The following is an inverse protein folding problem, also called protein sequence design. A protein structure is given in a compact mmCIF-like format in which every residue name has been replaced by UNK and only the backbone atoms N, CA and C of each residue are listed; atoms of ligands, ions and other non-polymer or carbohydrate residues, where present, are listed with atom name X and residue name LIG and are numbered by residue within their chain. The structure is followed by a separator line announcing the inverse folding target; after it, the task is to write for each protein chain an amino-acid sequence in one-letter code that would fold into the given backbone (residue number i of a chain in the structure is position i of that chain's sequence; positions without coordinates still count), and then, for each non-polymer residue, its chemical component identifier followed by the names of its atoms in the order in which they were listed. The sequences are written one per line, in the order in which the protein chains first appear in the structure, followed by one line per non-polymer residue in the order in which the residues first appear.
data_IF_003872516530
#
_entry.id   IF_003872516530
#
_cell.length_a   1.000
_cell.length_b   1.000
_cell.length_c   1.000
_cell.angle_alpha   90.00
_cell.angle_beta   90.00
_cell.angle_gamma   90.00
#
_symmetry.space_group_name_H-M   'P 1'
#
loop_
_entity.id
_entity.type
_entity.pdbx_description
1 polymer ?
#
# COMPACT_ATOMS: atom_id res chain seq x y z
N UNK A 1 1.15 -2.37 21.62
CA UNK A 1 2.15 -1.24 21.37
C UNK A 1 1.83 0.29 21.62
N UNK A 2 1.97 0.59 22.74
CA UNK A 2 1.19 2.27 22.72
C UNK A 2 2.24 3.36 21.82
N UNK A 3 1.57 3.56 21.01
CA UNK A 3 2.46 4.33 19.31
C UNK A 3 1.81 5.58 19.37
N UNK A 4 2.71 6.67 19.96
CA UNK A 4 1.82 8.03 20.22
C UNK A 4 1.13 8.20 18.60
N UNK A 5 -0.16 8.43 18.43
CA UNK A 5 -0.69 9.43 17.32
C UNK A 5 -0.85 10.93 17.70
N UNK A 6 -0.05 11.04 16.28
CA UNK A 6 -0.57 12.50 15.64
C UNK A 6 -1.90 12.44 14.73
N UNK A 7 -2.41 13.60 15.35
CA UNK A 7 -3.43 13.46 14.13
C UNK A 7 -3.29 15.09 13.73
N UNK A 8 -3.72 15.48 12.26
CA UNK A 8 -3.79 16.94 11.71
C UNK A 8 -5.27 16.87 10.93
N UNK A 9 -5.62 18.49 10.72
CA UNK A 9 -6.76 18.52 10.08
C UNK A 9 -6.44 18.51 8.53
N UNK A 10 -4.91 19.27 8.02
CA UNK A 10 -3.93 19.38 7.21
C UNK A 10 -2.98 19.17 6.94
N UNK A 11 -2.23 18.52 6.04
CA UNK A 11 -0.38 18.26 6.06
C UNK A 11 -0.57 18.43 4.28
N UNK A 12 1.31 18.36 4.30
CA UNK A 12 1.58 17.90 2.94
C UNK A 12 1.37 17.05 2.55
N UNK A 13 1.80 16.22 3.52
CA UNK A 13 1.83 14.65 3.70
C UNK A 13 2.39 13.76 4.98
N UNK A 14 1.44 12.92 5.27
CA UNK A 14 1.53 11.92 6.15
C UNK A 14 2.84 11.42 6.08
N UNK A 15 3.61 10.81 5.39
CA UNK A 15 5.07 10.42 5.05
C UNK A 15 5.85 11.97 5.33
N UNK A 16 5.49 12.83 4.98
CA UNK A 16 6.65 13.84 4.79
C UNK A 16 6.22 14.09 6.34
N UNK A 17 5.27 14.56 6.90
CA UNK A 17 5.35 14.56 9.07
C UNK A 17 6.17 13.64 9.15
N UNK A 18 6.00 12.03 9.30
CA UNK A 18 6.56 10.73 9.75
C UNK A 18 8.32 11.19 9.57
N UNK A 19 8.57 11.66 8.30
CA UNK A 19 10.16 12.17 8.22
C UNK A 19 10.57 13.16 9.26
N UNK A 20 9.71 14.03 9.43
CA UNK A 20 9.85 15.46 10.00
C UNK A 20 10.29 14.74 11.92
N UNK A 21 9.26 13.93 12.47
CA UNK A 21 9.24 13.22 13.54
C UNK A 21 10.29 12.86 13.79
N UNK A 22 10.67 11.57 12.29
CA UNK A 22 12.09 11.33 12.26
C UNK A 22 13.43 11.58 12.85
N UNK A 23 13.84 12.68 12.07
CA UNK A 23 14.31 13.78 12.12
C UNK A 23 14.56 14.54 13.50
N UNK A 24 13.44 14.95 14.27
CA UNK A 24 13.52 15.14 15.44
C UNK A 24 13.57 13.99 16.93
N UNK A 25 13.85 12.84 16.26
CA UNK A 25 14.20 11.64 16.85
C UNK A 25 13.46 10.89 17.38
N UNK A 26 12.09 11.04 16.93
CA UNK A 26 11.10 10.26 17.53
C UNK A 26 11.25 9.04 17.31
N UNK A 27 10.90 8.00 17.99
CA UNK A 27 10.98 6.56 18.09
C UNK A 27 9.81 5.67 17.04
N UNK A 28 9.14 5.50 17.64
CA UNK A 28 7.80 4.83 17.02
C UNK A 28 6.92 5.90 16.51
N UNK A 29 5.72 6.62 15.31
CA UNK A 29 4.76 7.07 16.02
C UNK A 29 3.72 6.65 14.36
N UNK A 30 2.09 7.14 15.30
CA UNK A 30 1.26 7.08 13.36
C UNK A 30 0.93 8.87 13.42
N UNK A 31 0.71 9.15 12.08
CA UNK A 31 0.56 9.91 11.17
C UNK A 31 -0.78 9.82 10.96
N UNK A 32 -1.99 10.76 11.21
CA UNK A 32 -2.82 10.97 10.43
C UNK A 32 -3.53 12.96 9.88
N UNK A 33 -4.28 12.54 8.71
CA UNK A 33 -4.17 14.00 8.21
C UNK A 33 -5.65 13.74 7.73
N UNK A 34 -6.79 14.54 7.93
CA UNK A 34 -7.82 14.71 7.14
C UNK A 34 -7.92 15.32 5.72
N UNK A 35 -6.91 15.69 5.30
CA UNK A 35 -6.76 16.23 3.88
C UNK A 35 -5.05 16.38 3.93
N UNK A 36 -4.75 15.91 2.71
CA UNK A 36 -3.02 16.43 2.09
C UNK A 36 -3.48 17.15 0.87
N UNK A 37 -2.17 18.15 0.98
CA UNK A 37 -2.09 19.00 -0.14
C UNK A 37 -1.05 18.64 -1.19
N UNK A 38 -0.16 18.09 -0.72
CA UNK A 38 0.97 17.13 -2.01
C UNK A 38 1.01 15.45 -1.36
N UNK A 39 -0.25 14.93 -1.17
CA UNK A 39 -0.44 13.37 -1.23
C UNK A 39 0.55 12.51 -2.07
N UNK A 40 1.17 11.59 -1.63
CA UNK A 40 2.20 10.95 -2.40
C UNK A 40 1.78 9.76 -2.77
N UNK A 41 2.17 9.38 -4.24
CA UNK A 41 2.37 7.88 -4.26
C UNK A 41 3.70 7.43 -5.15
N UNK A 42 4.06 6.62 -5.81
CA UNK A 42 5.55 5.92 -6.06
C UNK A 42 5.83 6.23 -7.51
N UNK A 43 7.01 6.73 -7.51
CA UNK A 43 7.51 7.26 -8.83
C UNK A 43 7.24 8.62 -8.85
N UNK A 44 7.10 9.62 -8.07
CA UNK A 44 6.37 10.75 -7.93
C UNK A 44 5.02 11.06 -8.35
N UNK A 45 4.37 10.23 -8.45
CA UNK A 45 2.40 10.23 -8.44
C UNK A 45 2.11 10.86 -7.62
N UNK A 46 1.25 11.47 -7.73
CA UNK A 46 0.15 12.29 -6.67
C UNK A 46 -0.51 10.67 -6.02
N UNK A 47 -0.90 11.22 -4.80
CA UNK A 47 -2.24 10.32 -4.31
C UNK A 47 -3.32 11.94 -3.90
N UNK A 48 -4.90 11.67 -4.69
CA UNK A 48 -5.51 12.23 -4.40
C UNK A 48 -5.90 12.60 -2.98
N UNK A 49 -5.60 13.32 -1.96
CA UNK A 49 -6.23 13.11 -0.67
C UNK A 49 -7.50 14.49 -0.03
N UNK A 50 -8.58 14.38 -0.72
CA UNK A 50 -9.74 15.35 0.08
C UNK A 50 -10.60 15.61 1.18
N UNK A 51 -10.29 16.52 2.48
CA UNK A 51 -10.74 16.31 3.19
C UNK A 51 -11.99 15.95 3.33
N UNK A 52 -11.84 15.02 4.59
CA UNK A 52 -13.19 14.02 5.01
C UNK A 52 -14.02 12.74 4.54
N UNK A 53 -12.95 12.42 3.14
CA UNK A 53 -13.52 11.77 2.18
C UNK A 53 -12.54 10.37 2.06
N UNK A 54 -11.18 10.22 2.65
CA UNK A 54 -10.42 8.83 2.52
C UNK A 54 -10.08 8.77 4.16
N UNK A 55 -9.21 8.13 4.03
CA UNK A 55 -8.55 7.57 5.36
C UNK A 55 -7.08 7.77 4.96
N UNK A 56 -6.11 8.71 5.53
CA UNK A 56 -4.72 9.36 4.87
C UNK A 56 -3.89 9.13 6.64
N UNK A 57 -3.14 8.19 6.46
CA UNK A 57 -2.44 7.36 7.63
C UNK A 57 -1.14 7.02 6.97
N UNK A 58 0.24 7.58 8.52
CA UNK A 58 1.51 6.64 8.17
C UNK A 58 1.86 6.03 9.34
N UNK A 59 2.51 5.13 8.87
CA UNK A 59 3.87 4.64 10.51
C UNK A 59 4.74 4.97 10.37
N UNK A 60 5.44 5.45 10.66
CA UNK A 60 6.94 5.06 11.72
C UNK A 60 7.48 4.38 12.70
N UNK A 61 8.31 3.11 11.86
CA UNK A 61 8.70 2.51 12.67
C UNK A 61 10.15 2.59 12.98
N UNK A 62 11.11 2.57 14.11
CA UNK A 62 12.22 2.26 13.81
C UNK A 62 12.75 1.43 15.01
N UNK A 63 11.97 0.71 15.43
CA UNK A 63 12.22 -0.71 16.45
C UNK A 63 12.17 -2.04 15.67
N UNK A 64 12.35 -2.51 15.71
CA UNK A 64 12.58 -4.33 15.31
C UNK A 64 12.69 -4.33 13.87
N UNK A 65 13.62 -3.49 13.11
CA UNK A 65 13.61 -3.46 11.45
C UNK A 65 14.91 -4.35 11.58
N UNK A 66 14.84 -5.29 10.62
CA UNK A 66 15.83 -5.74 9.97
C UNK A 66 15.74 -5.62 8.40
N UNK A 67 16.87 -5.47 7.92
CA UNK A 67 17.47 -5.43 6.49
C UNK A 67 16.72 -6.11 5.57
N UNK A 68 16.61 -7.51 5.80
CA UNK A 68 16.24 -8.29 4.98
C UNK A 68 14.62 -8.35 5.10
N UNK A 69 13.88 -7.97 5.91
CA UNK A 69 12.86 -7.77 5.87
C UNK A 69 12.06 -6.76 5.08
N UNK A 70 12.82 -5.39 5.04
CA UNK A 70 12.49 -4.13 4.28
C UNK A 70 11.39 -4.14 3.19
N UNK A 71 11.68 -5.12 2.43
CA UNK A 71 11.04 -5.14 0.95
C UNK A 71 9.62 -5.56 1.30
N UNK A 72 9.62 -6.49 2.44
CA UNK A 72 8.67 -7.33 2.65
C UNK A 72 7.19 -6.56 3.48
N UNK A 73 7.50 -5.12 3.89
CA UNK A 73 7.23 -4.19 4.65
C UNK A 73 5.78 -3.75 4.06
N UNK A 74 6.19 -3.69 2.81
CA UNK A 74 4.52 -3.19 1.67
C UNK A 74 3.46 -4.11 1.65
N UNK A 75 4.21 -5.39 0.93
CA UNK A 75 3.16 -6.02 0.74
C UNK A 75 2.43 -6.95 1.70
N UNK A 76 3.39 -7.02 3.37
CA UNK A 76 2.40 -7.05 4.55
C UNK A 76 1.32 -6.03 5.02
N UNK A 77 1.82 -4.28 4.54
CA UNK A 77 1.10 -3.54 4.74
C UNK A 77 -0.27 -3.84 3.82
N UNK A 78 -0.09 -4.25 2.72
CA UNK A 78 -1.29 -4.83 1.90
C UNK A 78 -2.18 -5.74 2.42
N UNK A 79 -1.99 -7.01 3.08
CA UNK A 79 -2.41 -7.68 3.89
C UNK A 79 -2.93 -6.81 4.91
N UNK A 80 -2.50 -6.31 5.85
CA UNK A 80 -2.98 -5.29 7.00
C UNK A 80 -4.28 -4.94 6.54
N UNK A 81 -3.99 -3.79 5.59
CA UNK A 81 -5.76 -2.88 4.80
C UNK A 81 -6.58 -4.20 4.49
N UNK A 82 -5.91 -4.98 3.67
CA UNK A 82 -7.29 -5.77 3.37
C UNK A 82 -7.94 -6.49 4.39
N UNK A 83 -7.23 -6.72 5.02
CA UNK A 83 -8.11 -7.26 6.84
C UNK A 83 -8.74 -6.52 7.30
N UNK A 84 -8.80 -5.14 7.83
CA UNK A 84 -8.77 -4.09 8.29
C UNK A 84 -10.34 -3.85 7.40
N UNK A 85 -9.99 -3.75 6.24
CA UNK A 85 -11.94 -3.52 4.73
C UNK A 85 -12.40 -4.61 5.01
N UNK A 86 -12.04 -5.83 5.06
CA UNK A 86 -13.29 -6.98 5.33
C UNK A 86 -13.48 -7.25 7.04
N UNK A 87 -12.97 -6.87 7.71
CA UNK A 87 -13.46 -6.26 9.35
C UNK A 87 -14.55 -5.52 9.56
N UNK A 88 -14.28 -4.29 8.91
CA UNK A 88 -15.32 -3.45 8.49
C UNK A 88 -16.12 -3.33 7.42
N UNK A 89 -16.34 -3.37 6.71
CA UNK A 89 -17.44 -3.73 5.87
C UNK A 89 -17.35 -4.90 4.72
N UNK A 90 -17.00 -6.37 5.08
CA UNK A 90 -17.11 -7.42 4.80
C UNK A 90 -16.49 -7.70 2.90
N UNK A 91 -15.61 -6.39 2.61
CA UNK A 91 -15.14 -6.15 1.29
C UNK A 91 -13.88 -7.00 1.17
N UNK A 92 -13.97 -7.66 -0.13
CA UNK A 92 -12.64 -8.57 0.04
C UNK A 92 -11.37 -8.13 -0.93
N UNK A 93 -10.80 -6.80 -0.55
CA UNK A 93 -9.54 -6.60 -1.73
C UNK A 93 -9.02 -7.63 -2.28
N UNK A 94 -8.47 -7.06 -3.43
CA UNK A 94 -7.60 -7.84 -4.25
C UNK A 94 -6.37 -6.95 -4.13
N UNK A 95 -4.94 -7.66 -4.03
CA UNK A 95 -3.95 -6.97 -4.02
C UNK A 95 -3.14 -6.66 -5.47
N UNK A 96 -2.54 -5.81 -6.04
CA UNK A 96 -2.45 -5.64 -7.51
C UNK A 96 -0.90 -5.36 -7.23
N UNK A 97 -0.07 -6.31 -7.19
CA UNK A 97 1.33 -6.65 -7.05
C UNK A 97 2.15 -4.88 -7.46
N UNK A 98 2.40 -4.48 -6.35
CA UNK A 98 2.90 -4.66 -4.71
C UNK A 98 2.32 -3.98 -4.25
N UNK A 99 1.66 -2.58 -4.18
CA UNK A 99 1.59 -1.82 -3.45
C UNK A 99 -0.27 -1.53 -3.40
N UNK A 100 -0.45 -1.53 -4.49
CA UNK A 100 -2.23 -1.23 -5.18
C UNK A 100 -3.20 -2.13 -4.42
N UNK A 101 -4.38 -1.99 -3.35
CA UNK A 101 -5.34 -2.81 -3.60
C UNK A 101 -6.51 -2.42 -4.46
N UNK A 102 -6.82 -3.10 -4.89
CA UNK A 102 -8.82 -2.49 -6.10
C UNK A 102 -9.54 -3.87 -5.74
N UNK A 103 -10.85 -3.19 -5.33
CA UNK A 103 -12.19 -3.58 -5.69
C UNK A 103 -12.98 -3.46 -7.17
N UNK A 104 -13.76 -4.46 -7.67
CA UNK A 104 -14.32 -4.19 -8.96
C UNK A 104 -13.42 -4.08 -9.67
N UNK A 105 -11.86 -4.46 -9.74
CA UNK A 105 -10.67 -3.87 -11.04
C UNK A 105 -10.38 -2.63 -10.88
N UNK A 106 -10.72 -1.86 -9.79
CA UNK A 106 -10.76 0.18 -9.60
C UNK A 106 -10.04 -0.06 -7.90
N UNK A 107 -8.58 0.84 -8.45
CA UNK A 107 -7.71 1.34 -7.39
C UNK A 107 -8.68 1.67 -5.73
N UNK A 108 -8.42 1.27 -4.86
CA UNK A 108 -9.28 1.51 -3.69
C UNK A 108 -7.96 2.06 -2.74
N UNK A 109 -6.99 1.39 -2.71
CA UNK A 109 -5.81 2.28 -1.54
C UNK A 109 -4.09 1.95 -2.65
N UNK A 110 -3.74 2.94 -1.96
CA UNK A 110 -2.08 2.90 -2.38
C UNK A 110 -1.47 2.85 -1.09
N UNK A 111 -0.21 2.16 -1.35
CA UNK A 111 0.74 2.15 -0.28
C UNK A 111 2.00 2.82 -0.68
N UNK A 112 2.50 3.36 0.19
CA UNK A 112 3.75 3.80 0.06
C UNK A 112 4.98 3.56 1.19
N UNK A 113 5.65 2.74 0.75
CA UNK A 113 6.59 2.88 1.75
C UNK A 113 8.06 2.95 1.64
N UNK A 114 8.37 4.00 2.69
CA UNK A 114 10.08 4.70 2.43
C UNK A 114 10.54 4.23 3.65
N UNK A 115 12.17 4.65 3.06
CA UNK A 115 13.12 3.68 4.78
C UNK A 115 14.47 4.50 4.44
N UNK A 116 15.22 4.63 5.64
CA UNK A 116 16.28 5.28 5.64
C UNK A 116 17.39 4.32 6.67
N UNK A 117 18.41 3.99 6.07
CA UNK A 117 19.44 3.35 6.59
C UNK A 117 20.83 4.49 7.16
N UNK A 118 21.10 3.83 8.22
CA UNK A 118 22.52 4.50 8.75
C UNK A 118 23.54 4.20 8.10
N UNK A 119 25.11 5.14 8.34
CA UNK A 119 25.97 4.84 7.67
C UNK A 119 26.58 3.13 7.88
N UNK A 120 26.29 2.53 8.84
CA UNK A 120 26.59 0.91 8.78
C UNK A 120 25.60 -0.08 7.99
N UNK A 121 25.02 0.46 7.39
CA UNK A 121 23.58 -0.02 6.08
C UNK A 121 22.70 -0.50 7.21
N UNK A 122 22.66 -0.63 8.47
CA UNK A 122 21.57 -1.04 9.19
C UNK A 122 20.00 0.18 9.03
N UNK A 123 18.94 -0.70 8.98
CA UNK A 123 17.26 0.36 9.17
C UNK A 123 18.05 1.44 10.15
N UNK A 124 17.49 3.07 9.69
CA UNK A 124 17.20 3.80 10.64
C UNK A 124 15.42 3.87 10.70
N UNK A 125 15.15 4.12 9.88
CA UNK A 125 13.39 3.90 9.87
C UNK A 125 12.86 3.46 8.80
N UNK A 126 11.76 2.87 8.97
CA UNK A 126 10.38 2.56 7.37
C UNK A 126 8.90 3.80 8.29
N UNK A 127 9.24 3.97 7.04
CA UNK A 127 7.83 4.86 6.95
C UNK A 127 6.75 3.79 5.89
N UNK A 128 5.33 4.00 6.63
CA UNK A 128 4.50 3.11 5.77
C UNK A 128 3.02 4.09 5.37
N UNK A 129 3.16 4.79 4.44
CA UNK A 129 2.23 5.27 4.37
C UNK A 129 0.63 4.32 3.43
N UNK A 130 -0.17 4.50 3.90
CA UNK A 130 -1.33 4.53 3.59
C UNK A 130 -2.89 5.07 2.96
N UNK A 131 -2.94 5.41 1.84
CA UNK A 131 -3.94 6.00 1.65
C UNK A 131 -5.50 5.22 0.69
N UNK A 132 -6.44 5.19 2.04
CA UNK A 132 -7.66 4.35 1.30
C UNK A 132 -8.69 5.79 1.17
N UNK A 133 -9.46 5.22 -0.17
CA UNK A 133 -10.26 6.10 -0.62
C UNK A 133 -11.37 5.42 0.05
N UNK A 134 -12.10 5.87 1.12
CA UNK A 134 -13.53 5.69 2.11
C UNK A 134 -14.83 6.08 1.27
N UNK A 135 -15.00 7.54 1.37
CA UNK A 135 -16.13 8.31 1.29
C UNK A 135 -16.24 8.83 -0.42
N UNK A 136 -15.67 8.53 -1.37
CA UNK A 136 -15.06 9.45 -2.47
C UNK A 136 -16.52 8.63 -3.50
N UNK A 137 -16.94 9.95 -4.27
CA UNK A 137 -17.96 9.41 -5.57
C UNK A 137 -16.83 9.43 -6.81
N UNK A 138 -16.97 9.04 -7.68
CA UNK A 138 -17.06 9.16 -9.09
C UNK A 138 -16.76 10.80 -9.36
N UNK A 139 -17.58 11.65 -8.70
CA UNK A 139 -17.53 13.19 -8.69
C UNK A 139 -16.14 13.95 -7.87
N UNK A 140 -15.71 13.25 -7.32
CA UNK A 140 -14.78 13.54 -6.10
C UNK A 140 -12.89 13.24 -6.84
N UNK A 141 -12.89 12.24 -7.92
CA UNK A 141 -12.02 11.97 -8.67
C UNK A 141 -11.75 12.95 -10.10
N UNK A 142 -10.31 13.20 -9.91
CA UNK A 142 -10.12 13.73 -11.38
C UNK A 142 -10.50 13.09 -12.68
N UNK A 143 -10.64 13.67 -14.10
CA UNK A 143 -10.96 13.05 -14.55
C UNK A 143 -10.01 11.66 -15.57
N UNK A 144 -8.51 12.15 -15.15
CA UNK A 144 -8.13 11.04 -15.80
C UNK A 144 -7.42 9.81 -14.67
N UNK A 145 -8.24 9.64 -13.24
CA UNK A 145 -8.26 8.54 -12.24
C UNK A 145 -9.66 8.22 -12.29
N UNK A 146 -10.77 9.28 -12.19
CA UNK A 146 -12.12 8.63 -12.11
C UNK A 146 -12.37 7.47 -12.62
N UNK A 147 -11.85 6.50 -13.83
CA UNK A 147 -12.25 5.19 -14.30
C UNK A 147 -11.40 4.10 -13.73
N UNK A 148 -10.13 4.96 -12.97
CA UNK A 148 -9.42 3.67 -12.47
C UNK A 148 -9.59 3.52 -10.99
N UNK A 149 -10.48 4.33 -10.38
CA UNK A 149 -10.39 4.68 -8.76
C UNK A 149 -11.79 3.85 -8.35
N UNK A 150 -11.75 4.00 -6.84
CA UNK A 150 -13.09 3.54 -6.63
C UNK A 150 -12.86 3.73 -5.10
N UNK A 151 -13.98 3.82 -3.92
CA UNK A 151 -14.11 3.89 -2.76
C UNK A 151 -14.76 2.94 -2.53
N UNK A 152 -14.66 2.97 -1.01
CA UNK A 152 -15.14 1.53 0.04
C UNK A 152 -16.33 1.72 0.40
N UNK A 153 -17.24 2.97 0.16
CA UNK A 153 -18.54 3.27 0.20
C UNK A 153 -19.39 2.68 -1.64
N UNK A 154 -18.54 3.63 -2.31
CA UNK A 154 -19.12 3.14 -3.72
C UNK A 154 -19.44 1.31 -3.74
N UNK A 155 -18.42 0.36 -3.12
CA UNK A 155 -18.35 -0.79 -3.28
C UNK A 155 -18.67 -1.82 -2.88
N UNK A 156 -19.65 -1.11 -1.24
CA UNK A 156 -19.84 -1.25 -0.39
C UNK A 156 -21.54 -1.25 -0.14
N UNK A 157 -21.80 -0.09 -1.26
CA UNK A 157 -23.17 0.77 -1.20
C UNK A 157 -24.33 1.14 -0.26
N UNK A 158 -23.13 1.44 0.79
CA UNK A 158 -23.35 2.33 2.33
C UNK A 158 -22.14 2.86 3.01
N UNK A 159 -22.18 3.87 3.60
CA UNK A 159 -21.18 4.57 4.20
C UNK A 159 -20.57 4.02 5.18
N UNK A 160 -19.20 3.90 5.40
CA UNK A 160 -18.13 3.13 5.92
C UNK A 160 -17.65 4.27 7.14
N UNK A 161 -17.17 4.04 8.04
CA UNK A 161 -16.66 4.90 9.04
C UNK A 161 -15.02 4.82 9.07
N UNK A 162 -14.92 6.10 8.90
CA UNK A 162 -13.29 6.53 9.29
C UNK A 162 -12.70 5.90 10.05
N UNK A 163 -13.38 6.10 11.65
CA UNK A 163 -12.45 5.79 12.51
C UNK A 163 -12.80 4.13 12.61
N UNK A 164 -13.95 3.60 12.26
CA UNK A 164 -13.96 2.42 12.45
C UNK A 164 -12.66 1.53 11.70
N UNK A 165 -12.25 2.22 10.76
CA UNK A 165 -11.49 1.32 9.73
C UNK A 165 -10.05 1.87 10.09
N UNK A 166 -9.98 2.88 10.65
CA UNK A 166 -8.81 3.45 11.34
C UNK A 166 -8.02 2.62 12.48
N UNK A 167 -9.21 2.10 13.08
CA UNK A 167 -9.18 1.70 14.80
C UNK A 167 -8.51 0.14 14.30
N UNK A 168 -9.34 -0.51 12.97
CA UNK A 168 -9.06 -1.71 12.63
C UNK A 168 -7.73 -2.12 12.04
N UNK A 169 -7.14 -0.86 11.38
CA UNK A 169 -6.49 -0.47 10.52
C UNK A 169 -4.79 -0.26 11.58
N UNK A 170 -5.54 0.04 12.35
CA UNK A 170 -3.92 0.39 13.40
C UNK A 170 -3.75 -1.22 14.26
N UNK A 171 -4.57 -1.81 14.04
CA UNK A 171 -4.64 -3.45 15.28
C UNK A 171 -3.99 -4.32 14.09
N UNK A 172 -4.31 -4.17 12.95
CA UNK A 172 -3.45 -4.95 11.97
C UNK A 172 -2.08 -4.18 11.47
N UNK A 173 -1.94 -3.48 11.57
CA UNK A 173 -0.29 -2.51 11.48
C UNK A 173 0.03 -3.00 13.06
N UNK A 174 -0.53 -2.85 14.13
CA UNK A 174 0.54 -3.45 15.04
C UNK A 174 1.22 -4.91 15.32
N UNK A 175 -0.18 -6.13 14.68
CA UNK A 175 -0.05 -7.63 14.42
C UNK A 175 1.20 -7.72 13.52
N UNK A 176 0.95 -7.03 12.29
CA UNK A 176 2.07 -6.58 11.19
C UNK A 176 3.46 -6.18 11.78
N UNK A 177 3.92 -5.49 12.53
CA UNK A 177 5.16 -5.22 13.46
C UNK A 177 5.37 -6.44 14.55
N UNK A 178 4.57 -6.95 15.10
CA UNK A 178 5.08 -7.59 16.20
C UNK A 178 4.79 -9.03 16.25
N UNK A 179 4.09 -9.60 14.71
CA UNK A 179 3.92 -10.76 14.54
C UNK A 179 4.92 -11.26 12.53
N UNK A 180 4.38 -10.56 11.96
CA UNK A 180 4.49 -10.76 10.74
C UNK A 180 5.63 -10.21 9.97
N UNK A 181 6.09 -9.21 10.65
CA UNK A 181 7.82 -8.59 10.28
C UNK A 181 9.01 -9.87 10.79
N UNK A 182 8.66 -9.98 11.77
CA UNK A 182 9.49 -11.65 12.61
C UNK A 182 9.52 -12.55 11.88
N UNK A 183 8.29 -12.58 11.29
CA UNK A 183 8.18 -14.06 10.90
C UNK A 183 7.21 -13.81 9.67
N UNK A 184 7.78 -13.32 8.16
CA UNK A 184 6.88 -13.18 7.10
C UNK A 184 6.03 -14.17 6.35
N UNK A 185 6.58 -15.52 6.58
CA UNK A 185 5.86 -16.44 6.33
C UNK A 185 4.43 -16.53 6.62
N UNK A 186 3.78 -15.64 7.97
CA UNK A 186 2.66 -15.99 8.18
C UNK A 186 1.51 -15.26 7.86
N UNK A 187 2.12 -14.54 7.15
CA UNK A 187 1.25 -13.75 5.88
C UNK A 187 0.93 -13.71 4.66
N UNK A 188 2.07 -14.81 4.12
CA UNK A 188 2.06 -15.22 2.64
C UNK A 188 1.05 -15.72 2.03
N UNK A 189 0.36 -17.07 2.78
CA UNK A 189 -0.72 -17.52 2.43
C UNK A 189 -1.77 -16.87 2.01
N UNK A 190 -2.09 -15.99 2.93
CA UNK A 190 -3.01 -14.74 2.87
C UNK A 190 -2.95 -13.44 1.90
N UNK A 191 -1.59 -13.16 1.69
CA UNK A 191 -1.04 -12.62 0.23
C UNK A 191 -1.06 -13.25 -1.34
N UNK A 192 -0.96 -14.15 -1.54
CA UNK A 192 -1.34 -15.26 -2.02
C UNK A 192 -2.61 -15.21 -2.76
N UNK A 193 -3.26 -15.40 -2.20
CA UNK A 193 -4.57 -15.80 -2.21
C UNK A 193 -5.32 -14.07 -2.09
N UNK A 194 -4.86 -13.28 -2.66
CA UNK A 194 -5.46 -11.76 -2.56
C UNK A 194 -4.74 -11.53 -4.17
N UNK A 195 -3.27 -11.75 -4.11
CA UNK A 195 -2.76 -10.89 -5.11
C UNK A 195 -3.27 -11.38 -6.57
N UNK A 196 -4.34 -10.04 -6.69
CA UNK A 196 -4.61 -10.54 -8.43
C UNK A 196 -3.98 -10.50 -9.79
N UNK A 197 -2.51 -10.38 -9.77
CA UNK A 197 -1.49 -10.50 -10.64
C UNK A 197 -1.29 -11.69 -10.46
N UNK A 198 -1.09 -12.36 -10.35
CA UNK A 198 -1.00 -13.92 -10.65
C UNK A 198 -1.80 -14.41 -11.41
N UNK A 199 -1.30 -15.24 -12.38
CA UNK A 199 -2.53 -16.04 -13.61
C UNK A 199 -2.42 -14.80 -14.66
N UNK A 200 -1.81 -13.35 -14.59
CA UNK A 200 -2.21 -12.51 -15.52
C UNK A 200 -1.20 -12.13 -16.38
N UNK A 201 -1.21 -11.83 -17.67
CA UNK A 201 -0.26 -11.47 -18.17
C UNK A 201 -0.04 -9.61 -17.73
N UNK A 202 1.31 -9.68 -17.41
CA UNK A 202 1.83 -7.82 -16.99
C UNK A 202 2.64 -7.47 -17.88
N UNK A 203 2.41 -5.89 -17.72
CA UNK A 203 3.44 -4.99 -18.59
C UNK A 203 4.02 -4.60 -17.43
N UNK A 204 5.45 -4.62 -18.27
CA UNK A 204 6.90 -4.11 -17.17
C UNK A 204 7.10 -3.14 -17.54
N UNK A 205 7.57 -2.04 -16.68
CA UNK A 205 8.22 -0.55 -17.48
C UNK A 205 9.77 -0.83 -16.53
N UNK A 206 10.58 -0.72 -17.32
CA UNK A 206 12.17 -0.29 -16.85
C UNK A 206 12.83 0.46 -17.80
N UNK A 207 13.29 1.26 -17.32
CA UNK A 207 14.19 2.25 -18.18
C UNK A 207 13.53 2.79 -19.19
N UNK A 208 12.71 3.24 -19.11
CA UNK A 208 11.48 3.62 -20.37
C UNK A 208 11.23 2.42 -21.68
N UNK A 209 11.86 1.12 -21.30
CA UNK A 209 11.56 -0.29 -22.24
C UNK A 209 10.03 -0.48 -21.21
N UNK A 210 9.22 -1.49 -22.15
CA UNK A 210 8.11 -2.18 -22.01
C UNK A 210 8.00 -3.49 -22.17
N UNK A 211 7.97 -4.27 -21.54
CA UNK A 211 8.02 -5.55 -21.88
C UNK A 211 7.00 -6.69 -21.34
N UNK A 212 6.43 -7.41 -22.36
CA UNK A 212 5.14 -8.34 -21.27
C UNK A 212 5.57 -9.71 -20.84
N UNK A 213 4.80 -10.31 -20.03
CA UNK A 213 5.33 -11.51 -19.06
C UNK A 213 4.15 -12.05 -18.46
N UNK A 214 4.28 -13.19 -18.23
CA UNK A 214 2.89 -14.13 -17.01
C UNK A 214 3.69 -13.88 -15.69
N UNK A 215 2.63 -13.11 -14.76
CA UNK A 215 2.71 -13.38 -13.85
C UNK A 215 2.56 -14.93 -13.38
N UNK A 216 3.15 -15.85 -12.78
CA UNK A 216 3.30 -16.64 -12.22
C UNK A 216 2.83 -17.55 -10.94
N UNK A 217 3.88 -16.37 -9.89
CA UNK A 217 3.54 -16.49 -8.53
C UNK A 217 4.22 -15.55 -7.59
N UNK A 218 4.60 -15.77 -6.24
CA UNK A 218 4.77 -15.10 -5.18
C UNK A 218 5.79 -15.57 -4.85
N UNK A 219 7.37 -15.08 -4.89
CA UNK A 219 8.51 -15.85 -4.11
C UNK A 219 8.47 -15.84 -2.51
N UNK A 220 9.30 -16.32 -1.60
CA UNK A 220 9.21 -16.25 -0.16
C UNK A 220 9.38 -14.91 0.18
N UNK A 221 9.98 -14.10 -0.59
CA UNK A 221 10.30 -12.33 -0.29
C UNK A 221 9.44 -11.76 -0.87
N UNK A 222 8.29 -11.88 -1.20
CA UNK A 222 7.06 -11.39 -1.79
C UNK A 222 7.52 -10.71 -3.24
N UNK A 223 8.47 -11.42 -3.87
CA UNK A 223 8.52 -10.86 -5.54
C UNK A 223 7.75 -11.25 -6.42
N UNK A 224 7.78 -11.04 -7.27
CA UNK A 224 6.40 -11.13 -8.04
C UNK A 224 6.95 -12.43 -9.26
N UNK A 225 7.01 -13.35 -9.25
CA UNK A 225 7.47 -14.36 -10.08
C UNK A 225 7.46 -14.30 -11.86
N UNK A 226 7.62 -13.73 -12.85
CA UNK A 226 7.48 -13.23 -14.14
C UNK A 226 8.23 -14.45 -15.01
N UNK A 227 7.23 -14.80 -16.32
CA UNK A 227 8.09 -15.77 -17.29
C UNK A 227 7.29 -15.14 -18.44
N UNK A 228 8.71 -14.54 -19.27
CA UNK A 228 8.57 -14.21 -20.31
C UNK A 228 8.79 -14.89 -21.90
N UNK A 229 8.00 -14.63 -23.24
CA UNK A 229 7.74 -15.27 -23.53
C UNK A 229 8.82 -16.01 -24.80
N UNK A 230 10.45 -16.03 -24.22
CA UNK A 230 11.22 -16.63 -24.45
C UNK A 230 11.78 -17.75 -23.33
N UNK A 231 10.83 -17.81 -22.23
CA UNK A 231 10.88 -18.87 -21.40
C UNK A 231 11.83 -18.58 -20.01
N UNK A 232 12.14 -17.44 -20.36
CA UNK A 232 13.02 -16.72 -19.19
C UNK A 232 12.13 -16.70 -18.35
N UNK A 233 12.62 -16.63 -17.15
CA UNK A 233 11.83 -16.65 -15.72
C UNK A 233 12.85 -15.53 -14.82
N UNK A 234 11.87 -14.63 -14.11
CA UNK A 234 12.37 -13.75 -13.14
C UNK A 234 11.64 -13.62 -11.99
N UNK A 235 12.36 -13.47 -10.71
CA UNK A 235 11.92 -12.63 -9.57
C UNK A 235 11.99 -10.97 -9.89
N UNK A 236 10.65 -10.31 -9.54
CA UNK A 236 11.02 -9.18 -9.41
C UNK A 236 10.68 -8.35 -7.54
N UNK A 237 11.51 -7.76 -7.38
CA UNK A 237 11.24 -6.98 -6.26
C UNK A 237 10.95 -5.49 -5.82
N UNK A 238 10.54 -5.17 -7.28
CA UNK A 238 10.04 -3.32 -7.24
C UNK A 238 9.81 -3.24 -8.76
N UNK A 239 9.58 -2.29 -8.98
CA UNK A 239 9.54 -1.48 -10.42
C UNK A 239 7.91 -1.11 -10.77
N UNK A 240 7.45 -0.79 -11.72
CA UNK A 240 6.20 -0.40 -12.43
C UNK A 240 5.67 -1.79 -13.28
N UNK A 241 4.65 -2.07 -12.50
CA UNK A 241 3.82 -3.53 -13.43
C UNK A 241 2.37 -3.25 -13.64
N UNK A 242 1.92 -3.01 -14.78
CA UNK A 242 0.44 -2.99 -15.00
C UNK A 242 0.08 -4.33 -15.20
N UNK A 243 -0.95 -4.40 -15.21
CA UNK A 243 -2.30 -5.76 -15.24
C UNK A 243 -3.11 -5.06 -16.20
N UNK A 244 -3.15 -6.03 -17.51
CA UNK A 244 -4.15 -5.74 -18.83
C UNK A 244 -5.77 -5.90 -17.89
N UNK A 245 -6.58 -4.67 -18.36
CA UNK A 245 -7.80 -4.86 -17.30
C UNK A 245 -8.34 -4.39 -15.96
N UNK A 246 -6.59 -3.96 -15.36
CA UNK A 246 -6.87 -3.48 -14.19
C UNK A 246 -6.72 -1.70 -13.85
N UNK A 247 -6.84 -1.20 -13.18
CA UNK A 247 -7.06 0.27 -12.96
C UNK A 247 -6.84 0.79 -14.03
N UNK A 248 -8.13 0.64 -15.24
CA UNK A 248 -7.72 1.47 -16.59
C UNK A 248 -6.74 1.42 -17.50
N UNK A 249 -6.25 0.52 -17.37
CA UNK A 249 -5.37 -0.29 -18.39
C UNK A 249 -6.08 -0.92 -19.63
N UNK A 250 -6.32 -0.11 -20.92
CA UNK A 250 -7.10 -1.01 -21.92
C UNK A 250 -6.44 -1.78 -22.83
N UNK A 251 -6.63 -2.74 -23.18
CA UNK A 251 -5.85 -3.88 -23.84
C UNK A 251 -5.27 -3.22 -24.92
#
# INVERSE_FOLDING_TARGET
MDIPVYQYDMLDSTNTQCRRLAAEGVMDAVVTADCQTAGRGRMGRSFQSPPGLGLYLSVLWRTGLRTDTLPMVTPLAAVAVCRAVERVCGLRCGIKWPNDLVLGGRKVCGILTESSFRPDGAPDWVIVGIGVNVSQTAADFSPDVAGMATSLRAEAGHAVSRDELARALMGELTDLHDRALPDPALWRADYCARCVSIGQRVRLVRGGTACEAAAEGIDPRYGLTVRYDDGTVETLYGGEVSVRGLCGYSE
#
